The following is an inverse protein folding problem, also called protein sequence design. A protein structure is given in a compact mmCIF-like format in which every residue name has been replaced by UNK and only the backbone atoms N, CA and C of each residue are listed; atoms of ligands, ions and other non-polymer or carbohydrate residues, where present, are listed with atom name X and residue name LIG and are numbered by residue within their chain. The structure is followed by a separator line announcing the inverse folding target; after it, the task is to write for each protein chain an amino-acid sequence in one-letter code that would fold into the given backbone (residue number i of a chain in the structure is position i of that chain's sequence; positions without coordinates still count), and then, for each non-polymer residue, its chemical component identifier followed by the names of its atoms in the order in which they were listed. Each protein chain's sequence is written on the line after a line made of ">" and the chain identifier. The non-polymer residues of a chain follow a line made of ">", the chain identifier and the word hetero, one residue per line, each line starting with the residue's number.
data_IF_069918428504
#
_entry.id   IF_069918428504
#
_cell.length_a   1.000
_cell.length_b   1.000
_cell.length_c   1.000
_cell.angle_alpha   90.00
_cell.angle_beta   90.00
_cell.angle_gamma   90.00
#
_symmetry.space_group_name_H-M   'P 1'
#
loop_
_entity.id
_entity.type
_entity.pdbx_description
1 polymer ?
#
# COMPACT_ATOMS: atom_id res chain seq x y z
N UNK A 1 16.83 16.88 13.42
CA UNK A 1 17.61 15.55 13.80
C UNK A 1 17.09 15.12 12.23
N UNK A 2 17.92 13.85 11.55
CA UNK A 2 17.75 13.47 10.64
C UNK A 2 17.53 11.83 11.08
N UNK A 3 16.12 11.48 10.68
CA UNK A 3 15.74 9.87 10.54
C UNK A 3 15.89 9.47 9.61
N UNK A 4 16.87 8.22 9.33
CA UNK A 4 16.61 7.70 8.07
C UNK A 4 16.06 6.06 8.34
N UNK A 5 15.02 5.48 7.83
CA UNK A 5 14.73 3.82 7.78
C UNK A 5 14.75 3.69 6.41
N UNK A 6 15.37 2.29 6.21
CA UNK A 6 15.41 1.30 4.71
C UNK A 6 14.19 0.51 4.80
N UNK A 7 13.55 0.30 3.80
CA UNK A 7 12.06 -0.28 3.33
C UNK A 7 12.65 -1.95 3.24
N UNK A 8 13.71 -2.10 2.78
CA UNK A 8 13.88 -3.38 2.22
C UNK A 8 15.01 -4.01 3.35
N UNK A 9 14.85 -3.50 4.87
CA UNK A 9 15.08 -4.27 5.77
C UNK A 9 14.62 -3.93 6.78
N UNK A 10 12.87 -3.70 6.43
CA UNK A 10 11.89 -3.17 7.67
C UNK A 10 11.40 -4.70 8.30
N UNK A 11 11.23 -4.96 9.58
CA UNK A 11 10.91 -5.85 9.98
C UNK A 11 9.64 -6.04 10.28
N UNK A 12 8.79 -4.58 9.99
CA UNK A 12 7.32 -4.81 9.47
C UNK A 12 7.15 -5.20 8.05
N UNK A 13 7.31 -6.07 7.49
CA UNK A 13 7.30 -6.77 6.21
C UNK A 13 6.05 -7.78 6.70
N UNK A 14 5.07 -8.10 6.07
CA UNK A 14 4.21 -8.89 5.52
C UNK A 14 4.29 -9.49 4.12
N UNK A 15 3.87 -10.54 4.26
CA UNK A 15 3.06 -10.97 2.78
C UNK A 15 1.24 -11.76 3.27
N UNK A 16 0.58 -11.62 1.95
CA UNK A 16 -0.62 -11.84 2.26
C UNK A 16 -0.56 -12.91 1.57
N UNK A 17 -2.03 -13.39 1.32
CA UNK A 17 -2.31 -14.65 0.89
C UNK A 17 -2.23 -15.03 -0.37
N UNK A 18 -2.13 -14.41 -1.24
CA UNK A 18 -2.18 -14.34 -2.76
C UNK A 18 -0.34 -14.29 -3.00
N UNK A 19 0.33 -14.02 -2.09
CA UNK A 19 1.10 -14.25 -2.10
C UNK A 19 1.94 -12.19 -1.80
N UNK A 20 1.18 -11.35 -2.38
CA UNK A 20 1.64 -10.16 -2.49
C UNK A 20 2.36 -9.38 -1.28
N UNK A 21 3.36 -8.80 -1.18
CA UNK A 21 4.26 -8.43 -0.05
C UNK A 21 4.09 -6.39 0.15
N UNK A 22 4.25 -6.61 1.47
CA UNK A 22 3.99 -5.02 2.13
C UNK A 22 5.26 -4.87 3.20
N UNK A 23 5.93 -3.58 2.85
CA UNK A 23 6.77 -3.12 4.01
C UNK A 23 6.82 -2.11 4.33
N UNK A 24 6.74 -1.86 5.52
CA UNK A 24 6.16 -0.38 6.43
C UNK A 24 7.74 -0.57 7.23
N UNK A 25 8.00 1.31 7.13
CA UNK A 25 8.95 1.75 8.21
C UNK A 25 8.25 3.05 8.96
N UNK A 26 8.30 3.57 10.27
CA UNK A 26 7.40 4.37 11.14
C UNK A 26 8.79 5.49 11.12
N UNK A 27 8.61 6.24 10.63
CA UNK A 27 9.42 7.53 10.85
C UNK A 27 8.68 8.69 12.17
N UNK A 28 8.85 9.63 12.16
CA UNK A 28 8.42 10.29 13.53
C UNK A 28 6.83 10.74 13.52
N UNK A 29 6.50 11.27 12.03
CA UNK A 29 5.25 11.81 12.03
C UNK A 29 4.79 11.09 10.69
N UNK A 30 5.34 10.29 10.33
CA UNK A 30 4.51 9.36 8.90
C UNK A 30 4.85 7.77 8.46
N UNK A 31 4.01 6.52 8.70
CA UNK A 31 4.72 5.58 8.01
C UNK A 31 4.57 5.71 6.32
N UNK A 32 5.86 5.15 5.83
CA UNK A 32 6.24 4.94 4.17
C UNK A 32 6.37 3.47 4.09
N UNK A 33 5.24 3.01 3.18
CA UNK A 33 5.14 1.44 3.08
C UNK A 33 5.31 1.62 1.48
N UNK A 34 6.49 0.61 1.09
CA UNK A 34 6.37 0.16 -0.40
C UNK A 34 5.62 -1.48 -0.36
N UNK A 35 4.71 -1.66 -1.01
CA UNK A 35 4.05 -2.70 -1.88
C UNK A 35 4.02 -3.73 -3.22
N UNK A 36 4.12 -4.56 -3.20
CA UNK A 36 4.04 -4.93 -4.33
C UNK A 36 3.10 -6.39 -4.37
N UNK A 37 2.49 -5.94 -5.31
CA UNK A 37 0.89 -6.18 -4.90
C UNK A 37 0.57 -7.21 -6.23
N UNK A 38 0.29 -8.87 -6.27
CA UNK A 38 0.14 -9.46 -7.39
C UNK A 38 -1.60 -9.17 -8.24
N UNK A 39 -1.52 -9.63 -9.87
CA UNK A 39 -2.97 -9.60 -10.24
C UNK A 39 -3.84 -9.83 -9.39
N UNK A 40 -5.50 -9.31 -9.11
CA UNK A 40 -6.47 -10.54 -8.18
C UNK A 40 -6.20 -9.51 -6.88
N UNK A 41 -4.98 -9.04 -6.31
CA UNK A 41 -4.82 -8.24 -4.78
C UNK A 41 -5.92 -7.46 -5.08
N UNK A 42 -6.82 -7.10 -3.97
CA UNK A 42 -7.97 -6.22 -3.86
C UNK A 42 -7.82 -6.04 -1.72
N UNK A 43 -7.51 -4.29 -1.40
CA UNK A 43 -7.98 -4.27 0.00
C UNK A 43 -8.66 -4.91 1.18
N UNK A 44 -10.03 -4.16 0.54
CA UNK A 44 -11.43 -5.26 0.97
C UNK A 44 -11.23 -6.88 1.49
N UNK A 45 -10.38 -7.57 0.15
CA UNK A 45 -10.45 -9.11 0.42
C UNK A 45 -8.86 -9.38 1.58
N UNK A 46 -7.93 -8.64 1.16
CA UNK A 46 -6.81 -9.00 1.82
C UNK A 46 -6.19 -8.45 3.34
N UNK A 47 -6.93 -7.13 3.68
CA UNK A 47 -6.90 -6.20 4.68
C UNK A 47 -8.05 -5.97 5.67
N UNK A 48 -9.08 -5.54 4.85
CA UNK A 48 -10.19 -5.00 5.46
C UNK A 48 -10.57 -5.94 6.60
N UNK A 49 -10.77 -8.03 5.83
CA UNK A 49 -11.14 -8.49 6.91
C UNK A 49 -10.01 -8.65 8.60
N UNK A 50 -8.85 -8.14 8.41
CA UNK A 50 -7.74 -8.39 9.62
C UNK A 50 -7.98 -7.34 9.94
N UNK A 51 -8.10 -5.92 10.05
CA UNK A 51 -8.34 -5.00 10.62
C UNK A 51 -9.41 -4.54 10.80
N UNK A 52 -11.08 -5.11 10.63
CA UNK A 52 -11.77 -4.80 10.76
C UNK A 52 -12.22 -2.85 10.73
N UNK A 53 -11.74 -2.52 9.85
CA UNK A 53 -11.64 -1.34 9.89
C UNK A 53 -11.83 -0.94 8.25
N UNK A 54 -12.05 0.40 8.00
CA UNK A 54 -12.53 0.73 6.74
C UNK A 54 -11.02 1.20 6.35
N UNK A 55 -10.40 1.31 4.73
CA UNK A 55 -9.51 1.80 4.29
C UNK A 55 -9.16 3.68 4.64
N UNK A 56 -8.11 3.70 5.40
CA UNK A 56 -8.12 4.99 5.16
C UNK A 56 -7.38 6.39 4.30
N UNK A 57 -7.12 7.26 4.37
CA UNK A 57 -6.79 7.80 3.16
C UNK A 57 -5.14 7.86 2.82
N UNK A 58 -4.52 7.36 1.61
CA UNK A 58 -3.48 7.32 1.31
C UNK A 58 -2.63 8.11 0.27
N UNK A 59 -1.64 8.64 0.69
CA UNK A 59 -0.64 9.08 -0.71
C UNK A 59 -0.49 8.40 -0.97
N UNK A 60 0.10 8.23 -2.37
CA UNK A 60 0.74 6.95 -3.02
C UNK A 60 1.14 7.53 -4.39
N UNK A 61 2.53 6.63 -4.78
CA UNK A 61 3.14 6.53 -6.36
C UNK A 61 3.06 5.49 -6.89
N UNK A 62 3.07 4.90 -8.24
CA UNK A 62 3.11 4.00 -8.63
C UNK A 62 4.52 3.84 -9.21
N UNK A 63 5.07 2.69 -8.75
CA UNK A 63 6.33 3.18 -9.48
C UNK A 63 6.65 1.81 -10.60
N UNK A 64 5.82 0.65 -10.60
CA UNK A 64 5.63 0.17 -11.78
C UNK A 64 4.52 -0.90 -11.69
N UNK A 65 3.92 -1.48 -12.99
CA UNK A 65 2.73 -2.00 -13.18
C UNK A 65 1.11 -1.11 -13.77
N UNK A 66 0.23 -1.56 -13.04
CA UNK A 66 -1.12 -1.04 -12.58
C UNK A 66 -2.09 -1.31 -11.92
N UNK A 67 -2.72 -0.19 -10.92
CA UNK A 67 -3.38 -0.69 -10.09
C UNK A 67 -4.48 0.50 -10.35
N UNK A 68 -5.85 -0.27 -9.84
CA UNK A 68 -7.51 0.34 -9.45
C UNK A 68 -7.67 1.08 -8.24
N UNK A 69 -8.29 1.94 -8.39
CA UNK A 69 -8.15 2.76 -6.80
C UNK A 69 -9.69 3.06 -7.14
N UNK A 70 -10.77 2.65 -6.25
CA UNK A 70 -11.95 3.34 -5.95
C UNK A 70 -11.94 3.79 -4.73
N UNK A 71 -12.54 4.73 -4.59
CA UNK A 71 -12.43 5.66 -3.46
C UNK A 71 -14.12 5.30 -3.03
N UNK A 72 -14.86 5.86 -1.95
CA UNK A 72 -15.88 5.58 -1.51
C UNK A 72 -16.77 5.75 -1.83
N UNK A 73 -17.00 6.64 -2.69
CA UNK A 73 -17.62 7.75 -3.33
C UNK A 73 -18.66 6.55 -4.73
N UNK A 74 -17.60 5.60 -5.27
CA UNK A 74 -17.96 4.85 -5.92
C UNK A 74 -17.02 5.19 -7.35
N UNK A 75 -16.35 6.15 -7.54
CA UNK A 75 -15.29 6.71 -8.48
C UNK A 75 -14.16 6.10 -8.83
N UNK A 76 -13.65 5.30 -9.68
CA UNK A 76 -12.64 4.58 -10.19
C UNK A 76 -11.49 5.24 -11.00
N UNK A 77 -10.67 4.98 -10.53
CA UNK A 77 -9.87 5.22 -11.95
C UNK A 77 -8.31 4.27 -11.98
N UNK A 78 -7.81 4.04 -12.95
CA UNK A 78 -6.62 3.27 -12.73
C UNK A 78 -5.06 4.15 -13.49
N UNK A 79 -4.78 4.01 -12.15
CA UNK A 79 -2.81 4.36 -12.10
C UNK A 79 -2.05 3.54 -12.52
N UNK A 80 -0.91 4.21 -13.03
CA UNK A 80 0.52 3.24 -13.84
C UNK A 80 1.35 3.72 -13.43
N UNK A 81 2.66 3.88 -14.05
CA UNK A 81 4.24 3.93 -13.82
C UNK A 81 4.36 5.73 -13.63
N UNK A 82 4.28 6.72 -12.72
CA UNK A 82 4.93 7.27 -12.38
C UNK A 82 3.21 8.59 -11.67
N UNK A 83 1.99 7.91 -11.95
CA UNK A 83 0.84 8.55 -10.88
C UNK A 83 0.88 8.79 -10.02
N UNK A 84 0.24 9.79 -8.95
CA UNK A 84 0.47 9.87 -7.66
C UNK A 84 -1.40 10.29 -7.41
N UNK A 85 -1.59 9.54 -6.63
CA UNK A 85 -2.57 9.67 -5.55
C UNK A 85 -2.77 9.98 -4.54
#
# INVERSE_FOLDING_TARGET
>A
MINTKNLEKSDNTRTFLDGSKRSVVILDSVAIGKGEYLPGWRWSKHVGPQTGKPSEAHIGLVISGQFVIKAPDGKETTVGPGDAF
#
